data_IF_127420710710
#
_entry.id   IF_127420710710
#
_cell.length_a   1.000
_cell.length_b   1.000
_cell.length_c   1.000
_cell.angle_alpha   90.00
_cell.angle_beta   90.00
_cell.angle_gamma   90.00
#
_symmetry.space_group_name_H-M   'P 1'
#
loop_
_entity.id
_entity.type
_entity.pdbx_description
1 polymer ?
#
# COMPACT_ATOMS: atom_id res chain seq x y z
N UNK A 1 10.17 -10.64 -66.54
CA UNK A 1 10.40 -11.40 -67.04
C UNK A 1 12.00 -10.97 -66.78
N UNK A 2 13.57 -11.71 -66.83
CA UNK A 2 14.67 -12.04 -67.23
C UNK A 2 15.49 -10.46 -67.16
N UNK A 3 16.28 -10.35 -66.38
CA UNK A 3 17.76 -10.92 -66.33
C UNK A 3 18.21 -9.51 -66.98
N UNK A 4 19.97 -9.15 -66.79
CA UNK A 4 21.77 -9.59 -66.77
C UNK A 4 22.17 -8.30 -65.96
N UNK A 5 23.27 -9.88 -65.00
CA UNK A 5 24.15 -9.26 -64.59
C UNK A 5 25.41 -8.99 -65.27
N UNK A 6 25.87 -7.02 -65.39
CA UNK A 6 27.41 -6.86 -65.52
C UNK A 6 28.05 -6.80 -64.31
N UNK A 7 29.84 -7.78 -64.53
CA UNK A 7 30.90 -7.27 -63.65
C UNK A 7 31.73 -6.59 -64.16
N UNK A 8 32.12 -6.22 -62.68
CA UNK A 8 33.95 -6.47 -62.78
C UNK A 8 34.44 -5.13 -63.34
N UNK A 9 35.50 -4.75 -62.61
CA UNK A 9 37.05 -4.02 -62.70
C UNK A 9 36.88 -2.22 -62.35
N UNK A 10 37.62 -1.88 -61.83
CA UNK A 10 38.97 -1.35 -62.18
C UNK A 10 39.21 -0.66 -60.36
N UNK A 11 40.25 -0.95 -59.90
CA UNK A 11 41.45 -1.10 -59.59
C UNK A 11 42.53 0.32 -59.73
N UNK A 12 43.11 1.38 -58.62
CA UNK A 12 44.24 1.39 -58.16
C UNK A 12 44.94 2.43 -57.18
N UNK A 13 45.53 2.04 -56.48
CA UNK A 13 47.08 3.14 -55.95
C UNK A 13 46.64 3.90 -54.93
N UNK A 14 47.17 4.65 -54.31
CA UNK A 14 48.50 4.33 -53.43
C UNK A 14 49.04 4.98 -51.87
N UNK A 15 49.31 4.61 -50.80
CA UNK A 15 50.16 4.38 -49.92
C UNK A 15 50.14 5.54 -48.99
N UNK A 16 50.42 5.17 -47.92
CA UNK A 16 50.47 5.88 -46.82
C UNK A 16 50.63 6.05 -45.28
N UNK A 17 51.30 4.92 -45.04
CA UNK A 17 51.89 4.92 -43.52
C UNK A 17 51.44 4.63 -42.09
N UNK A 18 51.46 3.14 -41.73
CA UNK A 18 50.80 2.66 -40.72
C UNK A 18 51.80 3.26 -39.42
N UNK A 19 50.65 3.55 -38.22
CA UNK A 19 51.39 3.14 -36.73
C UNK A 19 50.13 2.41 -36.18
N UNK A 20 50.25 1.46 -35.26
CA UNK A 20 49.49 0.17 -34.67
C UNK A 20 49.07 0.58 -33.42
N UNK A 21 47.71 0.56 -33.20
CA UNK A 21 47.31 0.56 -31.82
C UNK A 21 45.76 -0.11 -32.00
N UNK A 22 45.66 -1.66 -31.53
CA UNK A 22 44.54 -2.17 -31.12
C UNK A 22 43.37 -1.71 -30.11
N UNK A 23 42.13 -1.69 -30.05
CA UNK A 23 41.46 -3.00 -30.67
C UNK A 23 39.91 -3.15 -30.47
N UNK A 24 39.15 -3.40 -31.65
CA UNK A 24 37.83 -3.91 -31.33
C UNK A 24 36.63 -2.95 -31.91
N UNK A 25 36.03 -3.24 -32.84
CA UNK A 25 35.06 -3.69 -33.05
C UNK A 25 33.81 -2.78 -32.75
N UNK A 26 33.47 -1.47 -34.27
CA UNK A 26 32.35 -1.21 -34.04
C UNK A 26 31.26 -1.63 -34.71
N UNK A 27 29.71 -1.41 -33.99
CA UNK A 27 28.47 -1.49 -34.35
C UNK A 27 27.57 -2.42 -34.82
N UNK A 28 26.70 -3.21 -34.21
CA UNK A 28 25.59 -3.40 -34.65
C UNK A 28 24.53 -2.29 -33.98
N UNK A 29 23.60 -1.78 -34.52
CA UNK A 29 22.59 -0.93 -34.36
C UNK A 29 21.72 -1.10 -32.72
N UNK A 30 21.88 -0.16 -31.99
CA UNK A 30 21.17 0.16 -31.04
C UNK A 30 20.22 1.51 -31.39
N UNK A 31 19.10 1.25 -31.64
CA UNK A 31 18.39 2.26 -31.88
C UNK A 31 18.16 3.13 -30.57
N UNK A 32 18.88 4.09 -29.85
CA UNK A 32 18.94 5.18 -29.39
C UNK A 32 17.64 5.62 -28.91
N UNK A 33 16.20 5.15 -28.69
CA UNK A 33 15.20 5.94 -28.04
C UNK A 33 15.67 6.71 -26.58
N UNK A 34 16.16 8.00 -27.03
CA UNK A 34 16.59 9.01 -26.24
C UNK A 34 15.07 9.54 -25.73
N UNK A 35 14.92 8.95 -24.19
CA UNK A 35 13.96 9.80 -23.36
C UNK A 35 13.82 11.03 -23.47
N UNK A 36 13.67 12.23 -23.15
CA UNK A 36 14.19 13.66 -23.09
C UNK A 36 14.00 13.45 -21.42
N UNK A 37 15.26 14.29 -21.24
CA UNK A 37 16.04 14.63 -20.05
C UNK A 37 15.18 15.75 -19.08
N UNK A 38 14.72 14.75 -18.02
CA UNK A 38 13.85 15.21 -16.81
C UNK A 38 14.43 16.49 -17.07
N UNK A 39 13.61 17.47 -17.39
CA UNK A 39 13.78 19.21 -16.96
C UNK A 39 13.91 19.51 -15.17
N UNK A 40 14.47 19.34 -14.76
CA UNK A 40 14.97 20.26 -13.87
C UNK A 40 14.21 21.28 -13.79
N UNK A 41 13.13 21.75 -13.05
CA UNK A 41 11.98 22.87 -12.73
C UNK A 41 12.97 24.03 -11.30
N UNK A 42 13.89 24.40 -12.13
CA UNK A 42 14.44 25.44 -11.07
C UNK A 42 13.23 26.41 -10.72
N UNK A 43 11.69 26.29 -10.80
CA UNK A 43 11.16 26.69 -10.17
C UNK A 43 10.24 26.66 -9.34
N UNK A 44 10.98 27.45 -7.85
CA UNK A 44 10.43 26.83 -6.50
C UNK A 44 9.10 27.17 -6.66
N UNK A 45 7.75 26.65 -6.36
CA UNK A 45 6.52 26.77 -6.60
C UNK A 45 6.24 27.61 -5.52
N UNK A 46 6.42 28.84 -5.64
CA UNK A 46 5.53 30.26 -5.04
C UNK A 46 4.42 30.05 -5.14
N UNK A 47 3.53 29.25 -4.18
CA UNK A 47 1.98 28.32 -4.18
C UNK A 47 2.42 28.10 -2.82
N UNK A 48 3.27 28.35 -1.42
CA UNK A 48 2.85 27.53 -0.35
C UNK A 48 1.66 26.61 -0.15
N UNK A 49 1.39 25.05 -0.12
CA UNK A 49 1.45 24.48 0.78
C UNK A 49 2.09 24.47 1.36
N UNK A 50 1.73 25.45 2.67
CA UNK A 50 2.85 25.36 4.08
C UNK A 50 1.27 24.63 4.67
N UNK A 51 1.78 23.39 4.67
CA UNK A 51 0.93 22.05 5.48
C UNK A 51 1.93 21.09 5.96
N UNK A 52 2.75 22.02 7.03
CA UNK A 52 3.64 20.55 7.84
C UNK A 52 2.53 19.99 8.10
N UNK A 53 3.40 19.06 9.19
CA UNK A 53 2.67 17.77 10.01
C UNK A 53 1.38 18.31 10.89
N UNK A 54 2.08 20.04 11.60
CA UNK A 54 0.46 20.42 11.99
C UNK A 54 -0.96 19.77 11.75
N UNK A 55 -1.31 19.95 10.65
CA UNK A 55 -2.58 19.51 10.37
C UNK A 55 -2.87 18.34 10.72
N UNK A 56 -1.86 16.81 10.83
CA UNK A 56 -2.09 15.93 11.36
C UNK A 56 -2.10 15.13 12.91
N UNK A 57 -1.86 16.48 13.69
CA UNK A 57 -1.97 16.81 15.13
C UNK A 57 -2.99 17.54 15.42
N UNK A 58 -4.21 18.01 14.43
CA UNK A 58 -5.46 18.33 14.94
C UNK A 58 -6.35 17.63 15.75
N UNK A 59 -7.06 17.70 16.14
CA UNK A 59 -8.27 16.97 16.57
C UNK A 59 -8.78 16.52 15.25
N UNK A 60 -9.37 15.37 15.10
CA UNK A 60 -10.30 14.93 14.07
C UNK A 60 -11.47 15.49 13.40
N UNK A 61 -12.21 16.56 13.91
CA UNK A 61 -13.10 17.39 13.66
C UNK A 61 -12.40 18.81 12.40
N UNK A 62 -11.15 19.38 13.45
CA UNK A 62 -10.49 20.42 12.64
C UNK A 62 -9.91 19.64 11.46
N UNK A 63 -9.17 18.48 11.43
CA UNK A 63 -8.42 17.94 10.65
C UNK A 63 -9.47 17.48 9.37
N UNK A 64 -10.51 16.89 9.73
CA UNK A 64 -11.94 16.60 8.35
C UNK A 64 -12.23 18.49 7.94
N UNK A 65 -12.69 19.22 8.78
CA UNK A 65 -12.33 20.40 7.81
C UNK A 65 -10.95 20.94 6.81
N UNK A 66 -10.28 20.87 7.51
CA UNK A 66 -8.95 21.09 6.80
C UNK A 66 -8.77 20.39 5.25
N UNK A 67 -9.51 19.12 5.01
CA UNK A 67 -9.11 17.93 4.03
C UNK A 67 -10.32 18.20 3.55
N UNK A 68 -11.32 18.49 3.97
CA UNK A 68 -12.95 19.01 2.79
C UNK A 68 -12.45 19.76 1.88
N UNK A 69 -12.00 20.49 1.64
CA UNK A 69 -11.90 20.84 -0.02
C UNK A 69 -11.04 19.93 -0.52
N UNK A 70 -10.45 19.03 -0.26
CA UNK A 70 -9.75 17.92 -1.25
C UNK A 70 -10.59 16.75 -1.36
N UNK A 71 -11.43 16.47 -0.21
CA UNK A 71 -12.15 15.10 -0.23
C UNK A 71 -13.21 14.84 0.18
N UNK A 72 -13.97 16.33 0.72
CA UNK A 72 -15.38 16.25 1.01
C UNK A 72 -15.49 15.85 2.89
N UNK A 73 -16.54 16.19 3.12
CA UNK A 73 -16.70 15.38 4.62
C UNK A 73 -16.78 14.09 4.80
N UNK A 74 -16.04 13.64 5.22
CA UNK A 74 -15.89 12.02 5.86
C UNK A 74 -17.09 11.35 6.50
N UNK A 75 -17.28 9.99 5.58
CA UNK A 75 -18.73 9.90 5.71
C UNK A 75 -18.93 9.22 7.47
N UNK A 76 -20.24 9.13 7.30
CA UNK A 76 -20.77 8.12 8.50
C UNK A 76 -20.86 6.63 8.44
N UNK A 77 -19.75 6.18 9.78
CA UNK A 77 -19.70 4.63 8.87
C UNK A 77 -20.90 3.91 10.26
N UNK A 78 -21.29 3.48 9.34
CA UNK A 78 -22.29 2.02 10.01
C UNK A 78 -21.84 0.70 9.63
N UNK A 79 -21.04 0.17 11.06
CA UNK A 79 -20.56 -1.16 10.63
C UNK A 79 -21.87 -2.13 10.31
N UNK A 80 -22.78 -2.00 10.49
CA UNK A 80 -24.21 -2.63 10.10
C UNK A 80 -24.20 -3.14 8.36
N UNK A 81 -24.04 -1.63 7.75
CA UNK A 81 -23.80 -1.82 6.65
C UNK A 81 -22.95 -2.31 5.86
N UNK A 82 -21.66 -2.69 6.48
CA UNK A 82 -20.74 -3.40 6.33
C UNK A 82 -20.99 -4.76 5.72
N UNK A 83 -19.84 -4.41 4.27
CA UNK A 83 -19.18 -5.98 3.67
C UNK A 83 -18.53 -6.74 4.74
N UNK A 84 -18.78 -7.65 5.21
CA UNK A 84 -17.47 -8.29 5.93
C UNK A 84 -16.37 -9.09 4.87
N UNK A 85 -15.86 -9.37 5.41
CA UNK A 85 -14.29 -9.76 5.12
C UNK A 85 -14.40 -11.75 5.34
N UNK A 86 -14.55 -12.34 4.56
CA UNK A 86 -15.12 -13.78 4.90
C UNK A 86 -13.76 -14.37 4.79
N UNK A 87 -14.18 -15.14 6.20
CA UNK A 87 -12.62 -16.12 6.73
C UNK A 87 -13.07 -17.59 6.04
N UNK A 88 -12.01 -18.41 5.55
CA UNK A 88 -12.46 -19.83 5.71
C UNK A 88 -10.99 -20.07 6.05
N UNK A 89 -11.77 -21.56 6.23
CA UNK A 89 -10.46 -22.70 6.94
C UNK A 89 -10.76 -23.98 5.99
N UNK A 90 -9.65 -24.23 4.95
CA UNK A 90 -9.90 -25.08 4.22
C UNK A 90 -10.36 -25.46 2.90
N UNK A 91 -11.25 -24.06 2.82
CA UNK A 91 -12.04 -23.27 2.03
C UNK A 91 -13.11 -23.12 2.04
N UNK A 92 -13.59 -23.99 3.53
CA UNK A 92 -15.07 -23.63 3.91
C UNK A 92 -14.95 -22.32 4.95
N UNK A 93 -16.17 -21.52 4.89
CA UNK A 93 -16.44 -20.28 5.59
C UNK A 93 -16.48 -20.83 7.37
N UNK A 94 -15.90 -19.48 7.81
CA UNK A 94 -15.42 -20.19 9.22
C UNK A 94 -16.09 -18.48 9.88
N UNK A 95 -16.75 -18.59 11.54
CA UNK A 95 -17.29 -17.63 11.96
C UNK A 95 -16.27 -18.21 13.32
N UNK A 96 -15.95 -17.29 14.14
CA UNK A 96 -15.11 -16.88 15.48
C UNK A 96 -13.55 -16.71 15.21
N UNK A 97 -12.84 -17.55 16.08
CA UNK A 97 -11.33 -17.14 16.03
C UNK A 97 -10.49 -18.72 15.23
N UNK A 98 -10.08 -18.89 14.06
CA UNK A 98 -9.42 -20.09 13.97
C UNK A 98 -8.00 -20.23 14.71
N UNK A 99 -7.16 -18.75 15.37
CA UNK A 99 -6.27 -18.90 15.80
C UNK A 99 -5.13 -17.97 14.52
N UNK A 100 -4.13 -17.20 14.92
CA UNK A 100 -3.05 -16.60 14.30
C UNK A 100 -3.04 -17.44 12.65
N UNK A 101 -3.01 -17.08 11.91
CA UNK A 101 -2.63 -17.60 10.15
C UNK A 101 -3.38 -19.22 10.27
N UNK A 102 -4.11 -19.22 10.95
CA UNK A 102 -5.03 -20.73 10.69
C UNK A 102 -6.43 -20.09 9.70
N UNK A 103 -5.84 -19.40 9.06
CA UNK A 103 -6.92 -19.60 8.08
C UNK A 103 -6.34 -19.43 6.66
N UNK A 104 -7.47 -19.87 5.63
CA UNK A 104 -6.50 -19.98 4.00
C UNK A 104 -6.13 -18.18 3.58
N UNK A 105 -6.63 -17.22 3.68
CA UNK A 105 -6.14 -15.72 4.09
C UNK A 105 -5.89 -14.74 5.08
N UNK A 106 -4.79 -15.18 5.83
CA UNK A 106 -4.55 -14.66 6.81
C UNK A 106 -4.50 -13.00 6.53
N UNK A 107 -4.42 -12.07 7.67
CA UNK A 107 -4.30 -10.78 7.36
C UNK A 107 -2.91 -10.84 7.21
N UNK A 108 -2.19 -10.01 5.99
CA UNK A 108 -0.69 -9.83 6.09
C UNK A 108 -0.11 -8.59 7.21
N UNK A 109 -0.93 -7.95 8.29
CA UNK A 109 -0.08 -7.54 8.99
C UNK A 109 -0.14 -8.30 10.62
N UNK A 110 -0.68 -9.24 10.75
CA UNK A 110 -0.21 -9.52 12.38
C UNK A 110 -0.72 -11.10 12.18
N UNK A 111 -0.91 -11.77 10.89
CA UNK A 111 -2.12 -13.02 10.87
C UNK A 111 -2.90 -13.16 11.28
N UNK A 112 -4.11 -12.10 11.43
CA UNK A 112 -5.21 -12.33 12.37
C UNK A 112 -5.75 -13.11 11.32
N UNK A 113 -6.65 -14.18 11.78
CA UNK A 113 -7.86 -14.74 10.94
C UNK A 113 -9.44 -14.49 11.78
N UNK A 114 -9.85 -13.74 12.23
CA UNK A 114 -10.85 -13.51 13.36
C UNK A 114 -11.74 -12.86 12.17
N UNK A 115 -12.83 -13.54 12.25
CA UNK A 115 -14.26 -13.37 11.79
C UNK A 115 -15.04 -12.05 11.72
N UNK A 116 -15.77 -11.67 10.95
CA UNK A 116 -16.38 -10.19 11.38
C UNK A 116 -15.96 -8.75 11.00
N UNK A 117 -14.65 -9.15 10.70
CA UNK A 117 -14.20 -7.81 10.59
C UNK A 117 -14.86 -7.23 9.09
N UNK A 118 -15.06 -5.60 8.85
CA UNK A 118 -15.99 -5.14 7.88
C UNK A 118 -15.50 -4.22 6.58
N UNK A 119 -15.43 -3.90 5.76
CA UNK A 119 -14.95 -3.00 4.95
C UNK A 119 -16.25 -2.21 4.19
N UNK A 120 -16.46 -0.91 3.83
CA UNK A 120 -17.53 -0.03 3.46
C UNK A 120 -16.55 1.14 2.70
N UNK A 121 -17.09 0.80 1.36
CA UNK A 121 -17.21 2.44 0.38
C UNK A 121 -18.16 3.26 0.24
N UNK A 122 -17.59 4.25 -0.20
CA UNK A 122 -18.49 5.81 -0.19
C UNK A 122 -17.99 6.25 -0.85
N UNK A 123 -18.74 7.15 -2.23
CA UNK A 123 -18.47 8.33 -3.22
C UNK A 123 -18.60 9.19 -2.31
N UNK A 124 -17.27 10.08 -2.03
CA UNK A 124 -17.09 11.46 -1.26
C UNK A 124 -18.27 12.01 -1.77
N UNK A 125 -18.62 13.56 -0.73
CA UNK A 125 -19.43 14.38 -0.52
C UNK A 125 -19.27 15.55 -0.23
N UNK A 126 -19.54 16.78 -0.36
CA UNK A 126 -19.58 17.76 0.26
C UNK A 126 -20.59 17.96 1.22
N UNK A 127 -20.37 19.24 1.98
CA UNK A 127 -20.61 19.21 3.28
C UNK A 127 -22.53 19.61 2.84
N UNK A 128 -22.85 20.03 1.98
CA UNK A 128 -24.17 19.99 1.27
C UNK A 128 -25.08 19.24 0.91
N UNK A 129 -23.93 17.59 0.86
CA UNK A 129 -24.52 16.33 0.40
C UNK A 129 -24.28 16.02 -1.56
N UNK A 130 -23.57 17.00 -1.85
CA UNK A 130 -23.24 17.08 -3.31
C UNK A 130 -22.33 16.39 -3.95
N UNK A 131 -22.44 14.89 -4.76
CA UNK A 131 -21.54 13.98 -5.16
C UNK A 131 -19.93 14.47 -5.63
N UNK A 132 -19.23 14.08 -5.12
CA UNK A 132 -17.83 13.97 -5.43
C UNK A 132 -17.22 12.89 -5.84
N UNK A 133 -17.41 12.55 -7.17
CA UNK A 133 -17.08 11.03 -8.41
C UNK A 133 -15.74 10.28 -8.33
N UNK A 134 -15.15 11.73 -8.02
CA UNK A 134 -13.38 11.23 -7.95
C UNK A 134 -13.01 10.67 -6.50
N UNK A 135 -13.91 11.04 -5.03
CA UNK A 135 -13.36 10.91 -4.15
C UNK A 135 -13.97 9.74 -4.05
N UNK A 136 -13.44 8.64 -3.24
CA UNK A 136 -13.58 7.42 -2.53
C UNK A 136 -13.52 7.86 -0.88
N UNK A 137 -13.89 7.34 -0.03
CA UNK A 137 -13.58 6.81 0.94
C UNK A 137 -13.92 5.42 1.25
N UNK A 138 -12.96 4.81 1.93
CA UNK A 138 -13.08 3.12 2.56
C UNK A 138 -12.61 3.57 4.04
N UNK A 139 -13.67 2.84 4.54
CA UNK A 139 -13.98 2.83 5.88
C UNK A 139 -13.29 1.01 6.52
N UNK A 140 -12.34 0.67 7.70
CA UNK A 140 -12.26 -0.77 7.59
C UNK A 140 -12.75 -0.50 8.98
N UNK A 141 -13.83 -1.49 9.72
CA UNK A 141 -14.29 -1.90 11.08
C UNK A 141 -13.50 -3.57 11.61
N UNK A 142 -11.77 -3.81 12.03
CA UNK A 142 -11.06 -4.49 12.14
C UNK A 142 -11.37 -5.32 13.42
N UNK A 143 -12.22 -6.45 13.05
CA UNK A 143 -12.52 -7.18 14.29
C UNK A 143 -10.85 -7.81 15.14
N UNK A 144 -10.77 -7.04 15.83
CA UNK A 144 -9.35 -7.59 16.52
C UNK A 144 -9.09 -8.90 17.41
N UNK A 145 -9.67 -9.31 17.78
CA UNK A 145 -10.39 -10.49 18.22
C UNK A 145 -9.27 -11.39 19.36
N UNK A 146 -8.28 -10.60 19.79
CA UNK A 146 -7.97 -10.74 20.98
C UNK A 146 -7.70 -10.36 22.37
N UNK A 147 -9.33 -10.00 22.33
CA UNK A 147 -9.59 -9.83 23.80
C UNK A 147 -10.13 -11.23 24.60
N UNK A 148 -10.09 -12.49 23.46
CA UNK A 148 -10.22 -14.10 24.27
C UNK A 148 -9.66 -14.60 24.55
N UNK A 149 -7.93 -14.27 24.19
CA UNK A 149 -6.81 -15.39 23.52
C UNK A 149 -5.84 -15.02 24.80
N UNK A 150 -6.50 -14.25 25.68
CA UNK A 150 -4.72 -14.03 27.17
C UNK A 150 -6.01 -14.01 28.23
N UNK A 151 -7.02 -14.12 28.79
CA UNK A 151 -7.95 -13.81 29.89
C UNK A 151 -7.10 -12.61 30.68
N UNK A 152 -6.52 -11.57 29.73
CA UNK A 152 -6.22 -10.29 29.81
C UNK A 152 -7.20 -9.73 30.00
N UNK A 153 -7.94 -9.34 31.28
CA UNK A 153 -8.78 -7.92 30.79
C UNK A 153 -8.11 -6.73 30.41
N UNK A 154 -7.34 -6.82 29.37
CA UNK A 154 -6.82 -5.89 28.31
C UNK A 154 -7.71 -5.27 28.18
N UNK A 155 -8.40 -4.25 28.32
CA UNK A 155 -9.14 -2.71 28.25
C UNK A 155 -8.21 -1.98 27.31
N UNK A 156 -7.45 -2.27 26.80
CA UNK A 156 -6.28 -1.49 25.82
C UNK A 156 -6.60 -2.51 24.07
N UNK A 157 -6.96 -3.57 23.66
CA UNK A 157 -7.11 -4.20 22.33
C UNK A 157 -8.67 -4.00 21.98
N UNK A 158 -9.26 -2.70 21.34
CA UNK A 158 -10.66 -2.68 21.45
C UNK A 158 -10.84 -2.58 19.84
N UNK A 159 -11.75 -3.55 19.52
CA UNK A 159 -11.72 -3.70 17.80
C UNK A 159 -11.72 -2.10 17.35
N UNK A 160 -10.92 -1.86 15.95
CA UNK A 160 -10.41 -0.59 15.52
C UNK A 160 -11.69 -0.55 14.71
N UNK A 161 -11.77 0.63 14.38
CA UNK A 161 -12.26 1.44 12.60
C UNK A 161 -11.37 2.81 12.38
N UNK A 162 -11.00 2.49 10.89
CA UNK A 162 -10.23 3.31 10.05
C UNK A 162 -11.06 3.98 9.05
N UNK A 163 -10.27 5.18 8.75
CA UNK A 163 -10.78 5.67 7.50
C UNK A 163 -9.87 5.99 6.61
N UNK A 164 -9.59 6.02 4.96
CA UNK A 164 -8.67 6.50 4.30
C UNK A 164 -9.90 6.81 3.03
N UNK A 165 -9.97 8.61 2.85
CA UNK A 165 -10.18 9.19 1.51
C UNK A 165 -9.34 9.57 1.08
N UNK A 166 -9.55 9.33 -0.41
CA UNK A 166 -8.62 9.68 -1.56
C UNK A 166 -9.40 10.42 -2.93
N UNK A 167 -8.49 11.30 -3.63
CA UNK A 167 -9.14 11.67 -4.47
C UNK A 167 -8.53 11.38 -5.95
N UNK A 168 -9.11 10.91 -6.44
CA UNK A 168 -8.39 10.06 -7.74
C UNK A 168 -7.82 10.86 -9.07
N UNK A 169 -8.39 12.00 -9.25
CA UNK A 169 -7.97 13.21 -10.10
C UNK A 169 -6.94 14.03 -9.11
N UNK A 170 -6.53 14.13 -7.96
CA UNK A 170 -5.38 15.13 -7.89
C UNK A 170 -4.58 14.20 -6.83
N UNK A 171 -4.89 12.65 -6.05
CA UNK A 171 -4.38 12.43 -5.40
C UNK A 171 -4.39 12.85 -3.63
N UNK A 172 -4.92 13.93 -3.80
CA UNK A 172 -5.09 14.17 -1.91
C UNK A 172 -5.68 12.81 -1.29
N UNK A 173 -5.06 12.63 -0.07
CA UNK A 173 -5.20 11.74 0.81
C UNK A 173 -5.15 11.90 2.44
N UNK A 174 -6.41 11.35 3.02
CA UNK A 174 -6.44 11.84 4.18
C UNK A 174 -6.41 10.06 5.34
N UNK A 175 -5.95 10.21 6.24
CA UNK A 175 -6.00 9.51 7.29
C UNK A 175 -6.63 9.83 8.62
N UNK A 176 -7.55 8.87 8.80
CA UNK A 176 -8.56 8.60 10.36
C UNK A 176 -8.13 7.20 10.58
N UNK A 177 -7.26 7.12 12.12
CA UNK A 177 -7.12 6.19 13.11
C UNK A 177 -8.36 6.24 13.98
N UNK A 178 -8.21 4.71 14.42
CA UNK A 178 -9.25 4.79 15.79
C UNK A 178 -8.92 5.37 16.92
N UNK A 179 -10.20 6.29 17.73
CA UNK A 179 -10.03 6.59 18.82
C UNK A 179 -10.30 5.84 19.91
N UNK A 180 -10.83 6.31 20.82
CA UNK A 180 -12.02 5.66 21.91
C UNK A 180 -13.38 5.07 21.21
N UNK A 181 -13.41 4.46 20.53
CA UNK A 181 -15.22 4.01 19.74
C UNK A 181 -15.47 3.22 20.45
N UNK A 182 -15.44 2.83 21.63
CA UNK A 182 -16.23 1.47 22.39
C UNK A 182 -17.32 1.28 22.28
N UNK A 183 -17.97 2.83 22.58
CA UNK A 183 -19.27 3.01 22.70
C UNK A 183 -20.24 2.74 21.48
N UNK A 184 -19.46 2.63 20.33
CA UNK A 184 -20.16 2.38 19.17
C UNK A 184 -19.68 1.50 18.91
N UNK A 185 -19.20 0.91 19.28
CA UNK A 185 -18.66 -0.36 18.20
C UNK A 185 -19.02 -2.19 18.72
N UNK A 186 -19.77 -2.70 18.77
CA UNK A 186 -19.83 -4.40 18.96
C UNK A 186 -19.77 -4.93 18.41
N UNK A 187 -19.99 -6.21 18.88
CA UNK A 187 -20.07 -7.41 18.43
C UNK A 187 -21.46 -7.79 18.07
N UNK A 188 -21.71 -8.65 17.20
CA UNK A 188 -23.20 -9.03 17.09
C UNK A 188 -22.67 -10.85 18.13
N UNK A 189 -23.20 -10.82 18.81
CA UNK A 189 -23.16 -12.53 19.16
C UNK A 189 -23.60 -13.78 17.97
N UNK A 190 -24.33 -13.69 17.29
CA UNK A 190 -25.05 -14.48 16.35
C UNK A 190 -24.14 -14.73 15.08
N UNK A 191 -23.41 -13.82 14.40
CA UNK A 191 -22.40 -13.51 13.44
C UNK A 191 -20.86 -13.52 13.64
N UNK A 192 -20.76 -12.95 14.65
CA UNK A 192 -19.60 -12.33 14.92
C UNK A 192 -18.93 -10.78 14.36
N UNK A 193 -20.36 -10.76 13.88
CA UNK A 193 -19.76 -9.10 12.64
C UNK A 193 -19.78 -7.91 14.04
N UNK A 194 -18.71 -7.45 13.54
CA UNK A 194 -18.28 -5.70 14.11
C UNK A 194 -20.17 -4.79 13.11
N UNK A 195 -20.59 -5.06 14.16
CA UNK A 195 -22.12 -3.57 14.29
C UNK A 195 -21.77 -2.08 14.57
N UNK A 196 -22.62 -1.54 14.29
CA UNK A 196 -22.80 -0.28 14.94
C UNK A 196 -22.65 1.20 14.75
N UNK A 197 -22.73 2.29 14.80
CA UNK A 197 -22.56 3.44 14.48
C UNK A 197 -22.10 4.45 14.89
N UNK A 198 -21.01 4.89 13.71
CA UNK A 198 -19.60 6.05 14.97
C UNK A 198 -20.04 7.26 14.07
N UNK A 199 -20.04 8.29 14.81
CA UNK A 199 -20.50 9.66 15.14
C UNK A 199 -19.80 10.24 14.01
N UNK A 200 -20.44 11.66 13.22
CA UNK A 200 -19.71 12.13 11.95
C UNK A 200 -19.28 13.33 12.40
N UNK A 201 -18.51 14.13 11.58
CA UNK A 201 -18.49 15.54 11.86
C UNK A 201 -19.45 16.27 12.22
N UNK A 202 -20.36 16.20 12.37
CA UNK A 202 -21.66 17.28 12.57
C UNK A 202 -22.17 17.10 14.33
N UNK A 203 -21.56 16.03 14.91
CA UNK A 203 -21.05 15.74 16.47
C UNK A 203 -19.61 15.79 16.64
N UNK A 204 -18.84 17.01 16.48
CA UNK A 204 -17.60 17.10 16.94
C UNK A 204 -16.75 16.35 18.22
N UNK A 205 -17.36 16.57 19.21
CA UNK A 205 -17.18 15.62 20.57
C UNK A 205 -17.27 14.56 20.45
N UNK A 206 -18.07 14.19 20.14
CA UNK A 206 -18.15 12.51 19.87
C UNK A 206 -17.42 12.00 18.89
N UNK A 207 -16.92 12.56 17.49
CA UNK A 207 -16.06 12.31 15.99
C UNK A 207 -14.73 12.36 16.95
N UNK A 208 -14.10 13.28 17.45
CA UNK A 208 -13.19 13.59 18.28
C UNK A 208 -12.65 12.32 18.90
N UNK A 209 -13.39 11.47 19.90
CA UNK A 209 -13.34 10.31 20.39
C UNK A 209 -13.50 9.36 19.93
N UNK A 210 -14.48 9.40 18.37
CA UNK A 210 -14.23 7.47 18.17
C UNK A 210 -13.10 7.65 17.10
N UNK A 211 -12.28 8.55 16.23
CA UNK A 211 -11.45 9.29 15.43
C UNK A 211 -10.76 9.64 16.22
N UNK A 212 -9.08 9.60 15.45
CA UNK A 212 -7.44 10.17 15.85
C UNK A 212 -7.38 10.17 14.28
N UNK A 213 -6.37 11.47 14.14
CA UNK A 213 -5.36 11.42 13.31
C UNK A 213 -3.95 10.80 13.43
N UNK A 214 -3.41 10.42 11.82
CA UNK A 214 -2.29 9.75 12.30
C UNK A 214 -1.09 10.51 13.05
N UNK A 215 -1.29 11.85 13.77
CA UNK A 215 -0.23 12.59 14.49
C UNK A 215 1.13 12.22 14.21
N UNK A 216 1.95 11.78 15.36
CA UNK A 216 3.41 10.91 14.77
C UNK A 216 3.63 9.68 13.86
N UNK A 217 2.64 9.22 13.89
CA UNK A 217 2.88 8.03 12.86
C UNK A 217 2.29 8.25 11.40
N UNK A 218 3.67 7.81 10.54
CA UNK A 218 3.44 8.49 9.08
C UNK A 218 2.80 7.18 8.49
N UNK A 219 1.14 7.07 8.21
CA UNK A 219 0.42 6.33 7.84
C UNK A 219 0.93 5.88 6.45
N UNK A 220 2.00 6.47 5.22
CA UNK A 220 2.62 6.39 4.72
C UNK A 220 3.87 5.10 4.63
N UNK A 221 4.04 5.13 6.08
CA UNK A 221 5.11 3.89 6.13
C UNK A 221 4.82 2.64 5.35
N UNK A 222 3.48 2.56 5.40
CA UNK A 222 2.81 1.17 4.75
C UNK A 222 2.00 1.62 3.57
N UNK A 223 1.49 2.83 3.52
CA UNK A 223 0.71 3.12 1.77
C UNK A 223 1.39 4.01 1.70
N UNK A 224 2.47 3.97 0.98
CA UNK A 224 3.40 4.47 0.31
C UNK A 224 3.39 4.75 -1.03
N UNK A 225 3.22 3.62 -1.73
CA UNK A 225 2.67 3.69 -2.67
C UNK A 225 1.17 3.95 -3.39
N UNK A 226 0.79 3.69 -2.58
CA UNK A 226 -0.92 3.94 -2.84
C UNK A 226 -1.64 3.83 -1.39
N UNK A 227 -2.73 4.82 -1.22
CA UNK A 227 -3.39 5.00 -0.38
C UNK A 227 -3.58 3.76 0.04
N UNK A 228 -4.04 2.70 -0.82
CA UNK A 228 -5.27 1.27 -0.28
C UNK A 228 -4.25 0.35 -0.52
N UNK A 229 -3.93 -1.00 0.54
CA UNK A 229 -3.39 -1.65 0.35
C UNK A 229 -4.01 -3.09 0.15
N UNK A 230 -3.99 -3.62 -1.07
CA UNK A 230 -4.40 -4.65 -1.22
C UNK A 230 -3.58 -6.07 -0.77
N UNK A 231 -4.60 -7.03 -0.54
CA UNK A 231 -3.81 -8.35 -0.26
C UNK A 231 -5.50 -9.36 -0.10
N UNK A 232 -4.91 -11.35 -0.21
CA UNK A 232 -5.90 -11.43 -0.33
C UNK A 232 -7.15 -11.61 0.82
N UNK A 233 -6.71 -11.02 1.91
CA UNK A 233 -7.96 -10.69 2.78
C UNK A 233 -8.75 -10.09 2.86
N UNK A 234 -7.69 -8.53 2.39
CA UNK A 234 -8.74 -7.51 2.63
C UNK A 234 -9.70 -7.36 0.65
N UNK A 235 -9.00 -8.49 -0.07
CA UNK A 235 -9.71 -8.26 -1.51
C UNK A 235 -10.90 -9.26 -1.40
N UNK A 236 -10.77 -10.32 0.16
CA UNK A 236 -12.36 -11.43 -0.32
C UNK A 236 -13.36 -10.41 -0.05
N UNK A 237 -13.43 -9.27 0.38
CA UNK A 237 -14.55 -8.22 0.62
C UNK A 237 -14.76 -7.85 -0.80
N UNK A 238 -16.04 -8.62 -1.66
CA UNK A 238 -16.58 -8.22 -2.51
C UNK A 238 -18.24 -7.25 -2.65
N UNK A 239 -18.29 -5.94 -3.51
CA UNK A 239 -19.02 -5.59 -3.55
C UNK A 239 -20.14 -6.52 -4.06
N UNK A 240 -21.63 -6.40 -4.23
CA UNK A 240 -22.25 -6.92 -5.23
C UNK A 240 -22.30 -7.25 -6.58
N UNK A 241 -21.64 -6.40 -7.48
CA UNK A 241 -21.27 -6.43 -8.96
C UNK A 241 -19.42 -7.12 -8.74
N UNK A 242 -19.16 -7.82 -7.96
CA UNK A 242 -18.14 -8.36 -7.69
C UNK A 242 -16.75 -7.76 -7.82
N UNK A 243 -16.93 -7.02 -7.81
CA UNK A 243 -15.74 -5.67 -7.44
C UNK A 243 -15.28 -5.55 -5.93
N UNK A 244 -14.08 -5.41 -5.70
CA UNK A 244 -13.20 -5.30 -4.55
C UNK A 244 -14.33 -4.50 -3.61
N UNK A 245 -14.65 -4.03 -2.40
CA UNK A 245 -14.65 -3.00 -1.82
C UNK A 245 -13.68 -1.89 -1.90
N UNK A 246 -12.52 -2.24 -1.64
CA UNK A 246 -11.47 -1.69 -1.61
C UNK A 246 -10.86 -0.99 -3.27
N UNK A 247 -10.70 -0.28 -3.70
CA UNK A 247 -10.50 0.22 -5.08
C UNK A 247 -8.96 -0.54 -5.74
N UNK A 248 -8.45 -0.53 -6.45
CA UNK A 248 -7.64 -1.09 -7.22
C UNK A 248 -7.15 0.29 -7.68
N UNK A 249 -5.95 0.91 -7.44
CA UNK A 249 -5.55 2.30 -8.25
C UNK A 249 -4.37 1.70 -9.25
N UNK A 250 -3.11 0.63 -8.50
CA UNK A 250 -2.43 -0.10 -9.07
C UNK A 250 -1.87 0.81 -10.48
N UNK A 251 -1.35 2.26 -10.48
CA UNK A 251 -0.87 2.75 -11.88
C UNK A 251 0.48 3.61 -10.92
N UNK A 252 1.13 3.65 -11.69
CA UNK A 252 2.52 4.00 -11.31
C UNK A 252 2.25 5.77 -11.25
N UNK A 253 1.62 6.11 -12.33
CA UNK A 253 1.49 7.39 -12.31
C UNK A 253 0.80 8.17 -11.85
N UNK A 254 -0.76 7.02 -10.88
CA UNK A 254 -1.70 8.13 -10.27
C UNK A 254 -0.79 8.74 -9.40
N UNK A 255 -1.69 10.19 -8.87
CA UNK A 255 -0.90 11.25 -8.06
C UNK A 255 -1.41 10.64 -6.64
N UNK A 256 -0.45 11.28 -5.77
CA UNK A 256 -0.68 10.97 -4.12
C UNK A 256 0.19 11.78 -3.39
N UNK A 257 -0.28 12.43 -2.21
CA UNK A 257 -0.21 12.77 -1.24
C UNK A 257 -0.79 13.39 -0.69
N UNK A 258 -0.38 13.63 1.01
CA UNK A 258 -1.35 13.38 2.26
C UNK A 258 -1.64 15.12 2.80
N UNK A 259 -3.02 15.19 2.62
CA UNK A 259 -3.16 16.39 3.41
C UNK A 259 -2.75 16.45 4.78
N UNK A 260 -2.00 17.74 5.07
CA UNK A 260 -1.96 17.61 6.76
C UNK A 260 -0.40 17.47 6.79
N UNK A 261 0.38 16.76 5.69
CA UNK A 261 1.57 16.16 6.51
C UNK A 261 2.59 16.21 4.97
N UNK A 262 2.74 17.64 4.90
CA UNK A 262 3.53 17.95 3.57
C UNK A 262 5.15 17.84 3.75
N UNK A 263 5.62 17.14 4.88
CA UNK A 263 6.57 17.07 5.66
C UNK A 263 6.96 15.48 5.76
N UNK A 264 6.26 14.55 5.43
CA UNK A 264 6.27 12.82 5.47
C UNK A 264 7.22 12.81 4.52
N UNK A 265 7.58 11.37 4.67
CA UNK A 265 8.65 10.65 3.70
C UNK A 265 7.75 10.21 2.76
N UNK A 266 7.55 10.94 1.96
CA UNK A 266 6.63 10.24 0.28
C UNK A 266 7.51 9.43 -0.69
N UNK A 267 8.82 9.01 -0.46
CA UNK A 267 9.98 8.41 -1.44
C UNK A 267 9.73 7.29 -1.40
N UNK A 268 9.31 6.97 -2.81
CA UNK A 268 9.96 4.85 -3.52
C UNK A 268 10.96 4.94 -4.13
N UNK A 269 11.42 3.66 -3.82
CA UNK A 269 12.19 3.77 -5.25
C UNK A 269 11.44 3.53 -6.78
N UNK A 270 12.80 4.05 -7.57
CA UNK A 270 12.18 3.74 -9.15
C UNK A 270 13.88 2.72 -9.70
N UNK A 271 13.65 1.60 -10.34
CA UNK A 271 14.48 1.40 -11.00
C UNK A 271 14.46 1.34 -12.63
N UNK A 272 14.94 2.28 -13.18
CA UNK A 272 15.02 2.26 -14.98
C UNK A 272 14.89 0.29 -15.92
N UNK A 273 13.31 0.20 -16.23
CA UNK A 273 13.84 -0.95 -17.06
C UNK A 273 13.65 -2.29 -16.34
N UNK A 274 13.40 -2.14 -14.53
CA UNK A 274 12.56 -3.00 -14.01
C UNK A 274 11.17 -3.44 -14.31
N UNK A 275 10.74 -4.49 -14.23
CA UNK A 275 9.60 -4.90 -14.40
C UNK A 275 8.39 -4.94 -13.65
N UNK A 276 8.91 -4.75 -11.79
CA UNK A 276 8.30 -4.69 -11.09
C UNK A 276 7.47 -3.64 -10.92
N UNK A 277 8.10 -2.23 -11.59
CA UNK A 277 7.55 -0.93 -11.80
C UNK A 277 6.34 -0.56 -12.81
N UNK A 278 6.12 -1.80 -13.86
CA UNK A 278 5.90 -1.72 -14.91
C UNK A 278 3.91 -1.19 -14.48
N UNK A 279 3.69 -2.20 -13.45
CA UNK A 279 2.28 -1.97 -13.64
C UNK A 279 2.04 -0.51 -11.76
N UNK A 280 2.75 -0.83 -11.13
CA UNK A 280 2.48 0.09 -9.48
C UNK A 280 3.61 0.34 -9.25
N UNK A 281 3.96 1.64 -8.08
CA UNK A 281 5.05 1.77 -7.40
C UNK A 281 5.02 0.76 -6.23
N UNK A 282 6.17 0.71 -5.64
CA UNK A 282 6.20 -0.48 -4.53
C UNK A 282 6.33 0.46 -3.02
N UNK A 283 5.71 0.12 -1.67
CA UNK A 283 6.25 0.56 -0.63
C UNK A 283 7.13 -0.39 0.21
N UNK A 284 8.10 -0.13 -0.38
CA UNK A 284 8.70 -1.69 0.38
C UNK A 284 8.60 -1.37 2.48
N UNK A 285 8.08 -1.05 2.99
CA UNK A 285 7.44 -1.46 4.25
C UNK A 285 6.92 -2.07 4.43
N UNK A 286 5.59 -2.48 3.83
CA UNK A 286 4.42 -3.24 3.25
C UNK A 286 5.10 -4.30 2.64
N UNK A 287 6.00 -4.20 1.67
CA UNK A 287 6.50 -5.73 1.58
C UNK A 287 7.40 -6.32 2.60
N UNK A 288 7.99 -5.82 3.76
CA UNK A 288 8.65 -6.37 4.73
C UNK A 288 7.58 -7.02 5.76
N UNK A 289 6.56 -6.13 5.67
CA UNK A 289 5.56 -6.39 6.58
C UNK A 289 4.86 -7.40 6.20
N UNK A 290 4.85 -8.10 5.11
CA UNK A 290 4.11 -9.12 4.14
C UNK A 290 5.07 -10.14 4.17
N UNK A 291 6.24 -9.90 4.32
CA UNK A 291 7.41 -11.04 4.34
C UNK A 291 7.49 -11.61 5.79
N UNK A 292 7.48 -10.51 6.62
CA UNK A 292 7.51 -10.84 8.15
C UNK A 292 6.52 -11.56 8.64
N UNK A 293 4.89 -11.73 7.92
CA UNK A 293 3.84 -12.54 8.39
C UNK A 293 3.86 -14.16 7.51
N UNK A 294 5.17 -14.13 6.77
CA UNK A 294 5.26 -15.16 5.87
C UNK A 294 5.13 -14.72 4.49
N UNK A 295 4.37 -14.26 3.85
CA UNK A 295 4.34 -13.84 2.45
C UNK A 295 5.12 -13.64 1.39
N UNK A 296 5.46 -14.87 0.62
CA UNK A 296 6.41 -14.60 -0.24
C UNK A 296 6.11 -13.95 -1.85
N UNK A 297 6.32 -12.87 -2.12
CA UNK A 297 6.09 -11.96 -3.21
C UNK A 297 6.57 -12.73 -4.41
N UNK A 298 7.79 -13.70 -4.38
CA UNK A 298 7.80 -14.47 -5.51
C UNK A 298 6.34 -15.93 -6.17
N UNK A 299 5.67 -16.55 -4.93
CA UNK A 299 4.79 -17.03 -4.89
C UNK A 299 3.41 -16.39 -5.38
N UNK A 300 3.24 -15.11 -5.41
CA UNK A 300 1.81 -14.49 -5.91
C UNK A 300 1.87 -13.37 -6.71
N UNK A 301 3.09 -13.28 -7.00
CA UNK A 301 3.74 -11.47 -7.80
C UNK A 301 4.25 -11.82 -9.15
N UNK A 302 4.28 -11.42 -10.39
CA UNK A 302 2.81 -11.00 -11.08
C UNK A 302 1.59 -11.71 -11.03
N UNK A 303 0.45 -11.54 -10.44
CA UNK A 303 -0.61 -12.19 -10.22
C UNK A 303 -0.80 -13.44 -11.56
N UNK A 304 -0.56 -12.98 -12.72
CA UNK A 304 -0.61 -13.89 -13.17
C UNK A 304 0.43 -15.00 -14.09
N UNK A 305 1.17 -14.62 -13.37
CA UNK A 305 3.03 -15.49 -13.92
C UNK A 305 3.46 -15.36 -12.85
N UNK A 306 3.01 -15.94 -11.45
CA UNK A 306 3.70 -15.40 -10.29
C UNK A 306 5.20 -16.24 -10.54
N UNK A 307 6.29 -14.96 -9.40
CA UNK A 307 7.73 -15.71 -9.64
C UNK A 307 8.39 -15.47 -11.29
N UNK A 308 7.75 -14.61 -12.08
CA UNK A 308 8.24 -14.09 -12.92
C UNK A 308 9.46 -13.03 -13.03
N UNK A 309 9.09 -12.47 -12.09
CA UNK A 309 10.03 -11.17 -11.56
C UNK A 309 10.97 -11.14 -10.58
N UNK A 310 11.06 -12.33 -10.57
CA UNK A 310 12.07 -12.56 -8.95
C UNK A 310 13.54 -12.41 -8.98
N UNK A 311 14.17 -11.93 -9.99
CA UNK A 311 15.03 -10.92 -10.55
C UNK A 311 15.17 -9.81 -9.97
N UNK A 312 14.06 -9.27 -10.79
CA UNK A 312 13.53 -7.81 -10.92
C UNK A 312 13.63 -7.53 -9.43
N UNK A 313 12.84 -8.21 -8.40
CA UNK A 313 12.11 -8.23 -7.28
C UNK A 313 13.89 -7.99 -6.33
N UNK A 314 14.54 -9.35 -6.60
CA UNK A 314 15.70 -9.34 -5.79
C UNK A 314 16.99 -8.02 -6.35
N UNK A 315 16.75 -7.35 -7.45
CA UNK A 315 17.51 -6.03 -7.68
C UNK A 315 16.76 -4.87 -7.04
N UNK A 316 15.80 -4.52 -6.96
CA UNK A 316 15.12 -3.94 -5.79
C UNK A 316 14.78 -4.40 -4.02
N UNK A 317 15.33 -5.22 -3.98
CA UNK A 317 15.56 -5.18 -2.62
C UNK A 317 17.26 -5.28 -2.37
N UNK A 318 18.01 -5.28 -3.12
CA UNK A 318 19.54 -4.78 -3.35
C UNK A 318 19.59 -2.87 -3.43
N UNK A 319 18.73 -2.32 -4.27
CA UNK A 319 18.76 -1.54 -4.03
C UNK A 319 18.10 -0.95 -2.81
N UNK A 320 17.33 -1.03 -2.13
CA UNK A 320 16.32 -1.04 -0.74
C UNK A 320 17.57 -0.98 0.19
N UNK A 321 18.52 -1.93 0.26
CA UNK A 321 19.43 -2.29 1.29
C UNK A 321 20.67 -1.44 1.30
N UNK A 322 20.83 -0.82 0.15
CA UNK A 322 22.02 0.73 -0.59
C UNK A 322 21.43 1.84 -0.39
N UNK A 323 20.23 2.05 -0.06
CA UNK A 323 19.63 3.26 0.58
C UNK A 323 20.11 4.35 -0.50
N UNK A 324 20.04 5.66 -0.23
CA UNK A 324 19.45 6.62 -1.51
C UNK A 324 21.10 7.35 -1.61
N UNK A 325 22.49 6.28 -1.23
CA UNK A 325 23.44 6.86 -1.39
C UNK A 325 24.63 6.36 -2.54
N UNK A 326 23.93 5.29 -3.40
CA UNK A 326 24.18 4.43 -4.50
C UNK A 326 23.52 4.86 -5.34
N UNK A 327 23.72 5.45 -6.39
CA UNK A 327 22.75 6.34 -7.32
C UNK A 327 23.05 5.77 -8.83
N UNK A 328 24.16 5.17 -9.08
CA UNK A 328 23.92 4.58 -11.10
C UNK A 328 23.19 3.57 -11.09
N UNK A 329 22.10 3.13 -10.42
CA UNK A 329 21.16 1.57 -10.60
C UNK A 329 19.40 2.12 -10.38
N UNK A 330 19.85 3.15 -9.32
CA UNK A 330 18.11 3.66 -8.52
C UNK A 330 18.04 5.05 -8.50
N UNK A 331 16.43 5.53 -8.38
CA UNK A 331 16.12 6.78 -8.15
C UNK A 331 15.02 6.73 -7.19
N UNK A 332 14.96 7.43 -6.20
CA UNK A 332 14.02 7.60 -5.05
C UNK A 332 13.49 8.89 -5.99
N UNK A 333 11.86 8.27 -5.95
CA UNK A 333 10.75 9.69 -6.58
C UNK A 333 9.76 9.76 -5.84
N UNK A 334 9.54 11.14 -5.92
CA UNK A 334 7.93 11.13 -4.81
C UNK A 334 6.66 11.20 -5.92
N UNK A 335 5.85 10.30 -5.74
CA UNK A 335 4.18 10.55 -6.77
C UNK A 335 4.38 11.89 -7.32
N UNK A 336 3.73 12.18 -8.33
CA UNK A 336 2.75 13.36 -9.20
C UNK A 336 1.73 13.91 -7.56
N UNK A 337 1.93 14.95 -7.80
CA UNK A 337 0.90 15.88 -6.87
C UNK A 337 0.13 16.42 -7.21
N UNK A 338 -1.11 16.68 -7.08
CA UNK A 338 -2.60 17.75 -7.65
C UNK A 338 -2.06 17.46 -8.80
N UNK A 339 -2.39 18.90 -10.31
CA UNK A 339 -2.04 18.27 -11.22
C UNK A 339 -0.95 17.97 -11.89
N UNK A 340 -0.02 18.06 -11.66
CA UNK A 340 1.46 17.71 -11.74
C UNK A 340 1.43 16.03 -12.06
N UNK A 341 2.01 15.57 -13.45
CA UNK A 341 1.75 14.42 -14.40
C UNK A 341 3.01 13.56 -14.56
N UNK A 342 4.04 13.89 -13.72
CA UNK A 342 5.10 13.10 -13.57
C UNK A 342 5.84 13.36 -11.99
N UNK A 343 6.63 12.06 -11.57
CA UNK A 343 6.77 11.88 -10.46
C UNK A 343 8.59 12.76 -10.49
N UNK A 344 8.50 13.04 -9.15
CA UNK A 344 9.63 13.90 -8.74
C UNK A 344 11.03 13.16 -8.74
N UNK A 345 12.12 12.55 -9.09
CA UNK A 345 13.37 12.90 -8.11
C UNK A 345 13.99 13.58 -7.39
N UNK A 346 14.12 12.61 -6.23
CA UNK A 346 14.73 13.32 -5.17
C UNK A 346 16.35 12.57 -4.97
N UNK A 347 16.80 13.78 -3.88
CA UNK A 347 18.15 13.48 -3.90
C UNK A 347 18.48 13.44 -2.27
N UNK A 348 19.83 13.05 -1.85
CA UNK A 348 20.38 12.80 -0.60
C UNK A 348 20.00 13.74 0.46
N UNK A 349 19.88 14.79 -0.15
CA UNK A 349 19.77 16.27 0.91
C UNK A 349 18.10 16.30 0.84
N UNK A 350 16.80 15.07 0.13
CA UNK A 350 15.77 15.37 0.71
C UNK A 350 15.29 15.35 2.51
N UNK A 351 14.63 16.72 3.23
CA UNK A 351 14.86 16.98 4.57
C UNK A 351 13.76 16.06 5.12
N UNK A 352 12.65 15.48 4.76
CA UNK A 352 11.98 14.78 5.30
C UNK A 352 12.21 13.07 5.46
N UNK A 353 13.40 13.00 5.26
CA UNK A 353 13.77 11.38 5.31
C UNK A 353 13.36 10.64 6.57
N UNK A 354 12.86 9.43 6.57
CA UNK A 354 11.85 8.65 7.54
C UNK A 354 12.97 7.38 7.46
N UNK A 355 13.14 6.72 8.73
CA UNK A 355 13.78 5.46 9.13
C UNK A 355 13.23 4.51 8.21
N UNK A 356 11.70 4.26 8.53
CA UNK A 356 11.38 3.08 7.59
C UNK A 356 11.44 3.04 6.15
N UNK A 357 12.02 4.19 5.30
CA UNK A 357 12.72 3.67 4.05
C UNK A 357 14.21 2.49 4.18
N UNK A 358 14.41 2.09 5.36
CA UNK A 358 14.95 1.39 4.89
C UNK A 358 15.01 0.07 5.68
N UNK A 359 15.19 -0.85 5.28
CA UNK A 359 15.03 -2.56 5.66
C UNK A 359 15.67 -3.15 7.13
N UNK A 360 14.28 -3.81 7.53
CA UNK A 360 14.94 -4.69 8.86
C UNK A 360 15.54 -5.92 7.70
N UNK A 361 17.15 -6.23 7.98
CA UNK A 361 17.55 -6.97 7.30
C UNK A 361 17.34 -8.53 7.84
N UNK A 362 16.91 -8.77 9.76
CA UNK A 362 16.22 -9.68 9.98
C UNK A 362 15.09 -10.47 8.96
N UNK A 363 14.07 -9.22 9.04
CA UNK A 363 12.84 -10.67 8.30
C UNK A 363 12.97 -10.75 6.71
N UNK A 364 14.12 -9.38 5.79
CA UNK A 364 14.04 -10.43 4.19
C UNK A 364 15.07 -11.46 4.64
N UNK A 365 15.67 -11.95 5.64
CA UNK A 365 16.47 -13.16 5.40
C UNK A 365 15.27 -14.30 6.07
N UNK A 366 13.68 -13.99 5.78
CA UNK A 366 12.92 -15.34 6.22
C UNK A 366 12.89 -15.38 4.22
N UNK A 367 12.86 -14.77 3.13
CA UNK A 367 12.18 -15.11 2.30
C UNK A 367 12.62 -16.07 1.83
N UNK A 368 12.16 -16.94 1.08
CA UNK A 368 12.53 -18.60 0.98
C UNK A 368 11.57 -19.51 2.36
N UNK A 369 11.87 -19.07 3.20
CA UNK A 369 11.69 -19.89 4.85
C UNK A 369 10.11 -20.30 4.04
N UNK A 370 9.91 -21.85 4.48
CA UNK A 370 8.51 -21.99 4.76
C UNK A 370 7.81 -21.71 5.85
N UNK A 371 6.47 -21.12 5.48
CA UNK A 371 5.30 -20.42 6.46
C UNK A 371 5.42 -21.32 7.90
N UNK A 372 6.23 -20.55 9.55
CA UNK A 372 6.30 -21.66 10.50
C UNK A 372 4.70 -22.15 10.65
N UNK A 373 4.61 -23.30 10.48
CA UNK A 373 3.23 -24.27 10.68
C UNK A 373 3.45 -23.51 12.27
N UNK A 374 2.15 -23.05 12.74
CA UNK A 374 1.84 -23.02 14.19
C UNK A 374 0.97 -24.88 14.35
N UNK A 375 1.83 -25.21 15.69
CA UNK A 375 1.51 -26.93 15.83
C UNK A 375 -0.02 -26.70 16.20
N UNK A 376 -0.47 -27.60 15.12
CA UNK A 376 -2.07 -28.02 15.58
C UNK A 376 -2.41 -28.46 16.92
N UNK A 377 -3.32 -27.34 17.33
CA UNK A 377 -4.24 -27.39 18.41
C UNK A 377 -3.91 -28.58 19.30
N UNK A 378 -3.30 -28.62 20.42
CA UNK A 378 -3.93 -29.44 21.30
C UNK A 378 -5.24 -29.68 21.79
N UNK A 379 -5.94 -30.57 21.26
CA UNK A 379 -7.40 -30.62 21.55
C UNK A 379 -7.81 -30.28 22.84
N UNK A 380 -8.08 -29.62 23.33
CA UNK A 380 -8.93 -30.17 24.74
C UNK A 380 -10.08 -30.94 24.67
N UNK A 381 -9.23 -32.01 25.19
CA UNK A 381 -10.24 -33.54 25.35
C UNK A 381 -11.43 -33.02 26.19
N UNK A 382 -12.61 -33.68 25.42
CA UNK A 382 -13.88 -34.11 26.34
C UNK A 382 -13.98 -33.59 28.08
N UNK A 383 -14.98 -32.88 27.98
CA UNK A 383 -15.99 -32.61 29.41
C UNK A 383 -17.10 -33.99 29.49
N UNK A 384 -16.72 -35.10 28.62
CA UNK A 384 -17.70 -35.88 29.67
C UNK A 384 -17.77 -36.81 30.75
N UNK A 385 -18.51 -36.75 31.67
CA UNK A 385 -18.52 -37.46 33.03
C UNK A 385 -18.40 -36.22 34.35
N UNK A 386 -19.28 -35.97 35.46
CA UNK A 386 -20.55 -37.43 35.52
C UNK A 386 -20.81 -36.47 37.02
N UNK A 387 -22.07 -36.65 37.62
CA UNK A 387 -22.79 -36.27 38.48
C UNK A 387 -22.23 -38.02 39.58
N UNK A 388 -21.81 -37.37 40.76
CA UNK A 388 -22.20 -37.87 42.21
C UNK A 388 -20.58 -37.10 42.97
N UNK A 389 -21.25 -36.80 44.38
CA UNK A 389 -21.90 -36.90 45.42
C UNK A 389 -21.54 -35.50 46.28
#
# INVERSE_FOLDING_TARGET
MMKILVLILATVIALGSSVIGLIAGSESDRVSYSFPHVARSETGMKGSFENTSDGVFKSASEYAKLIEPHLGVPPIVDLSDGIEIPIFVDGQQFTGDPGIHCCDNPSLQMGDCMSGSVLQRYEGRTADGKPLPHVVWVSFGRHDGRGSLHNIDDADMHHSVQMIGYNGQTGATAFFESGDNRKWVKVDPKTNRLVGKLPGVGEPKAFNRAFSTPRGTQCVQCHQADPFIHNPFIDAAKLPSGKTVVPKIADLEAPYFVVGASDWDMRTIYIEGNSCFDCHRIGMKTVEEFIGDGWDPNHHMPPRKPGSLSEDFMELLAAWESGPKNKPIYDWIIPPVGNLKENRVVEDDYPHKSDFNRPDLRVLRKLGEKPRRIPERVSRGDTTGGTSE
#
